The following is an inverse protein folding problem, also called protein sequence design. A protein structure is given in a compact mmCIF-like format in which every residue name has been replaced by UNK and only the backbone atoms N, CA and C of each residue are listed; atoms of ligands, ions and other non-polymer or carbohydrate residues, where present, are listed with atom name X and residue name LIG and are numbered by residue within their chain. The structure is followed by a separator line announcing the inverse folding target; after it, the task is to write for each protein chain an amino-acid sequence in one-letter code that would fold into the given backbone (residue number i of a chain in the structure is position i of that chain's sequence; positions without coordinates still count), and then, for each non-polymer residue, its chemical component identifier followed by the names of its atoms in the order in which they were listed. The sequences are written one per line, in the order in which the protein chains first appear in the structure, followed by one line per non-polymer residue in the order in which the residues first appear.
data_IF_314444001038
#
_entry.id   IF_314444001038
#
_cell.length_a   1.000
_cell.length_b   1.000
_cell.length_c   1.000
_cell.angle_alpha   90.00
_cell.angle_beta   90.00
_cell.angle_gamma   90.00
#
_symmetry.space_group_name_H-M   'P 1'
#
loop_
_entity.id
_entity.type
_entity.pdbx_description
1 polymer ?
#
# COMPACT_ATOMS: atom_id res chain seq x y z
N UNK A 1 62.65 55.77 -41.10
CA UNK A 1 61.06 55.22 -41.67
C UNK A 1 61.45 53.47 -41.25
N UNK A 2 60.62 53.30 -40.02
CA UNK A 2 61.11 51.93 -39.84
C UNK A 2 59.82 50.61 -40.12
N UNK A 3 60.44 49.84 -40.29
CA UNK A 3 59.81 48.29 -40.83
C UNK A 3 58.98 47.53 -39.41
N UNK A 4 57.67 47.96 -39.70
CA UNK A 4 57.45 47.34 -38.75
C UNK A 4 56.78 45.75 -39.11
N UNK A 5 57.38 45.11 -38.05
CA UNK A 5 57.40 43.91 -38.11
C UNK A 5 56.07 42.95 -37.06
N UNK A 6 54.92 42.44 -37.94
CA UNK A 6 54.10 42.04 -37.85
C UNK A 6 54.11 40.82 -37.13
N UNK A 7 54.12 40.18 -35.92
CA UNK A 7 54.50 38.99 -35.38
C UNK A 7 52.55 38.58 -35.49
N UNK A 8 52.90 37.27 -36.35
CA UNK A 8 51.47 36.16 -36.11
C UNK A 8 51.61 35.55 -35.24
N UNK A 9 50.70 35.61 -33.96
CA UNK A 9 50.78 35.06 -32.64
C UNK A 9 50.08 34.12 -33.11
N UNK A 10 50.24 32.60 -32.59
CA UNK A 10 49.93 31.37 -32.42
C UNK A 10 49.33 31.03 -31.61
N UNK A 11 47.68 31.01 -31.80
CA UNK A 11 46.87 30.74 -31.43
C UNK A 11 46.88 29.18 -30.47
N UNK A 12 46.84 29.31 -29.05
CA UNK A 12 47.29 27.68 -28.52
C UNK A 12 45.85 26.52 -28.51
N UNK A 13 46.74 25.51 -29.60
CA UNK A 13 45.69 24.14 -29.81
C UNK A 13 44.94 23.84 -28.05
N UNK A 14 43.59 23.34 -28.28
CA UNK A 14 43.32 23.05 -26.91
C UNK A 14 43.26 21.51 -26.69
N UNK A 15 44.35 21.49 -26.01
CA UNK A 15 44.31 20.02 -25.42
C UNK A 15 42.92 19.33 -25.19
N UNK A 16 42.48 18.71 -25.84
CA UNK A 16 41.31 17.75 -25.62
C UNK A 16 41.36 16.84 -24.04
N UNK A 17 41.27 16.89 -23.08
CA UNK A 17 41.44 16.69 -22.10
C UNK A 17 40.70 15.39 -21.68
N UNK A 18 40.84 13.69 -21.61
CA UNK A 18 40.56 12.57 -22.04
C UNK A 18 38.91 12.88 -20.91
N UNK A 19 37.70 12.41 -21.27
CA UNK A 19 36.92 12.41 -20.63
C UNK A 19 36.51 11.59 -19.97
N UNK A 20 36.77 11.40 -18.33
CA UNK A 20 36.65 10.77 -17.47
C UNK A 20 35.41 9.37 -17.96
N UNK A 21 35.56 7.75 -18.03
CA UNK A 21 34.54 7.36 -18.58
C UNK A 21 33.35 7.13 -17.29
N UNK A 22 32.39 7.71 -18.15
CA UNK A 22 31.01 7.26 -17.55
C UNK A 22 31.26 6.08 -16.49
N UNK A 23 30.15 6.65 -15.08
CA UNK A 23 29.92 5.90 -14.55
C UNK A 23 29.55 4.62 -15.04
N UNK A 24 29.63 3.51 -15.11
CA UNK A 24 29.14 2.30 -15.70
C UNK A 24 27.74 2.15 -14.83
N UNK A 25 26.43 2.53 -14.86
CA UNK A 25 25.17 2.65 -14.58
C UNK A 25 25.16 1.01 -14.14
N UNK A 26 25.20 0.99 -12.76
CA UNK A 26 25.55 -0.75 -12.02
C UNK A 26 23.66 -0.98 -11.81
N UNK A 27 23.82 -2.11 -12.20
CA UNK A 27 22.18 -2.98 -12.31
C UNK A 27 21.73 -2.26 -11.24
N UNK A 28 20.43 -2.44 -11.06
CA UNK A 28 19.59 -1.91 -9.97
C UNK A 28 19.75 -3.45 -9.06
N UNK A 29 20.01 -3.86 -8.00
CA UNK A 29 19.99 -5.34 -7.30
C UNK A 29 18.42 -5.40 -7.37
N UNK A 30 17.58 -6.37 -7.35
CA UNK A 30 16.39 -6.48 -7.33
C UNK A 30 15.92 -6.35 -5.48
N UNK A 31 15.01 -5.50 -5.46
CA UNK A 31 14.34 -4.89 -3.89
C UNK A 31 14.09 -6.47 -3.27
N UNK A 32 14.57 -6.74 -1.90
CA UNK A 32 14.25 -7.38 -0.86
C UNK A 32 13.03 -7.58 -0.01
N UNK A 33 12.43 -8.51 0.22
CA UNK A 33 10.99 -8.36 1.32
C UNK A 33 11.05 -7.41 2.05
N UNK A 34 12.63 -7.59 2.94
CA UNK A 34 13.04 -6.37 4.42
C UNK A 34 12.76 -4.74 3.68
N UNK A 35 13.14 -4.70 2.48
CA UNK A 35 13.35 -3.23 2.06
C UNK A 35 11.93 -2.90 1.78
N UNK A 36 10.77 -3.91 0.98
CA UNK A 36 9.35 -3.16 1.03
C UNK A 36 8.58 -3.61 2.14
N UNK A 37 8.72 -4.10 3.27
CA UNK A 37 8.43 -3.85 4.86
C UNK A 37 8.84 -2.87 5.31
N UNK A 38 10.09 -2.68 5.07
CA UNK A 38 10.94 -0.70 5.78
C UNK A 38 9.96 0.17 4.93
N UNK A 39 9.20 -0.01 3.63
CA UNK A 39 8.90 1.49 3.16
C UNK A 39 7.57 1.49 3.43
N UNK A 40 6.87 0.47 4.00
CA UNK A 40 4.85 0.33 4.40
C UNK A 40 5.03 1.97 5.52
N UNK A 41 5.93 1.10 7.23
CA UNK A 41 5.75 2.59 8.10
C UNK A 41 5.63 3.97 6.98
N UNK A 42 7.13 4.32 6.44
CA UNK A 42 7.62 5.55 5.64
C UNK A 42 6.33 5.85 5.03
N UNK A 43 5.51 5.28 4.31
CA UNK A 43 4.28 5.56 3.58
C UNK A 43 3.28 6.08 4.30
N UNK A 44 2.43 4.89 4.71
CA UNK A 44 1.12 4.14 5.59
C UNK A 44 1.23 5.51 7.20
N UNK A 45 2.00 5.43 7.60
CA UNK A 45 1.66 6.34 8.62
C UNK A 45 2.04 7.86 8.73
N UNK A 46 2.50 8.56 7.78
CA UNK A 46 1.69 9.99 7.50
C UNK A 46 0.41 9.96 6.94
N UNK A 47 -0.17 9.45 6.80
CA UNK A 47 -1.52 9.19 6.28
C UNK A 47 -2.60 9.29 7.40
N UNK A 48 -3.25 10.27 7.18
CA UNK A 48 -4.69 10.63 8.02
C UNK A 48 -6.02 9.44 7.78
N UNK A 49 -6.22 8.94 6.56
CA UNK A 49 -6.88 8.09 5.94
C UNK A 49 -6.19 6.70 6.00
N UNK A 50 -5.84 5.78 6.20
CA UNK A 50 -5.07 4.60 6.89
C UNK A 50 -6.08 3.73 5.19
N UNK A 51 -4.83 2.55 4.71
CA UNK A 51 -5.47 1.97 3.44
C UNK A 51 -5.95 0.71 4.73
N UNK A 52 -6.75 0.22 3.91
CA UNK A 52 -7.93 -0.82 4.65
C UNK A 52 -7.29 -2.05 5.22
N UNK A 53 -6.08 -2.18 3.83
CA UNK A 53 -5.51 -3.44 3.49
C UNK A 53 -4.16 -2.82 3.01
N UNK A 54 -3.56 -3.35 3.59
CA UNK A 54 -1.35 -3.23 2.62
C UNK A 54 -0.91 -4.77 2.35
N UNK A 55 -0.12 -4.94 1.33
CA UNK A 55 0.20 -6.34 0.93
C UNK A 55 1.09 -6.02 -0.13
N UNK A 56 2.32 -6.90 0.81
CA UNK A 56 3.48 -7.28 0.01
C UNK A 56 3.70 -8.22 -0.84
N UNK A 57 3.80 -7.77 -2.22
CA UNK A 57 3.84 -8.81 -3.21
C UNK A 57 5.28 -9.33 -4.31
N UNK A 58 5.52 -9.91 -4.71
CA UNK A 58 6.67 -9.96 -5.61
C UNK A 58 6.02 -9.49 -6.92
N UNK A 59 6.83 -8.65 -7.86
CA UNK A 59 6.99 -8.40 -9.01
C UNK A 59 8.31 -8.97 -9.77
N UNK A 60 8.15 -10.08 -10.28
CA UNK A 60 9.42 -10.67 -11.37
C UNK A 60 9.71 -10.11 -12.30
N UNK A 61 10.65 -9.12 -13.02
CA UNK A 61 12.21 -9.41 -12.13
C UNK A 61 12.31 -8.07 -11.31
N UNK A 62 10.95 -7.56 -11.09
CA UNK A 62 11.51 -6.40 -10.60
C UNK A 62 11.79 -6.33 -8.87
N UNK A 63 11.76 -7.72 -8.74
CA UNK A 63 11.91 -7.98 -6.65
C UNK A 63 10.36 -7.55 -6.01
N UNK A 64 10.40 -7.07 -5.10
CA UNK A 64 9.06 -7.02 -4.10
C UNK A 64 8.51 -5.60 -4.47
N UNK A 65 7.48 -5.69 -4.60
CA UNK A 65 6.18 -3.97 -4.40
C UNK A 65 5.33 -4.07 -3.08
N UNK A 66 4.80 -3.13 -2.75
CA UNK A 66 3.74 -2.35 -1.93
C UNK A 66 2.74 -2.16 -2.56
N UNK A 67 1.55 -2.87 -2.39
CA UNK A 67 -0.27 -2.66 -2.55
C UNK A 67 -0.74 -1.88 -1.25
N UNK A 68 -1.07 -0.82 -1.20
CA UNK A 68 -1.86 0.24 -0.23
C UNK A 68 -3.66 0.04 -0.78
N UNK A 69 -4.53 -0.31 -0.25
CA UNK A 69 -5.74 -0.62 -0.46
C UNK A 69 -6.67 0.56 -0.13
N UNK A 70 -7.62 1.21 -0.74
CA UNK A 70 -8.36 1.72 0.04
C UNK A 70 -9.46 1.73 -0.57
N UNK A 71 -10.92 1.96 0.72
CA UNK A 71 -12.30 1.72 -0.03
C UNK A 71 -13.00 2.92 -0.24
N UNK A 72 -14.18 2.15 -0.86
CA UNK A 72 -14.87 3.43 -1.51
C UNK A 72 -15.40 4.93 -0.92
N UNK A 73 -15.67 4.49 0.65
CA UNK A 73 -16.11 5.86 1.26
C UNK A 73 -14.14 6.36 1.62
N UNK A 74 -13.44 6.05 2.04
CA UNK A 74 -11.71 6.33 1.95
C UNK A 74 -10.80 6.48 0.73
N UNK A 75 -11.79 7.03 -0.63
CA UNK A 75 -10.50 7.38 -1.88
C UNK A 75 -10.27 8.56 -1.51
N UNK A 76 -9.97 9.46 -0.55
CA UNK A 76 -9.24 10.45 0.02
C UNK A 76 -7.79 10.21 0.84
N UNK A 77 -8.01 8.96 1.30
CA UNK A 77 -6.64 8.61 1.19
C UNK A 77 -5.79 8.05 0.41
N UNK A 78 -6.14 7.67 -0.73
CA UNK A 78 -5.42 7.27 -2.03
C UNK A 78 -4.95 8.45 -1.96
N UNK A 79 -5.84 9.91 -2.56
CA UNK A 79 -5.21 11.40 -2.57
C UNK A 79 -4.25 11.93 -1.66
N UNK A 80 -4.22 11.91 -0.32
CA UNK A 80 -3.46 11.87 0.41
C UNK A 80 -2.02 10.89 0.04
N UNK A 81 -1.99 9.92 -0.13
CA UNK A 81 -0.91 9.35 -0.66
C UNK A 81 -0.40 9.75 -1.98
N UNK A 82 -0.94 10.09 -3.15
CA UNK A 82 -0.51 10.49 -4.08
C UNK A 82 0.01 11.95 -4.12
N UNK A 83 -0.34 12.66 -3.35
CA UNK A 83 0.18 14.22 -2.42
C UNK A 83 1.03 13.56 -1.78
N UNK A 84 1.76 13.02 -0.66
CA UNK A 84 2.71 12.66 -0.24
C UNK A 84 4.11 12.34 -1.26
N UNK A 85 3.76 11.15 -1.91
CA UNK A 85 4.75 10.51 -2.66
C UNK A 85 4.78 11.86 -3.99
N UNK A 86 4.26 12.81 -4.50
CA UNK A 86 3.95 13.86 -5.74
C UNK A 86 3.81 12.75 -7.00
N UNK A 87 3.07 11.86 -6.74
CA UNK A 87 1.76 10.49 -8.03
C UNK A 87 1.16 11.42 -8.74
N UNK A 88 1.43 11.28 -10.16
CA UNK A 88 -0.19 10.89 -10.79
C UNK A 88 -1.51 10.40 -10.22
N UNK A 89 -2.03 10.23 -10.16
CA UNK A 89 -3.71 9.33 -10.16
C UNK A 89 -4.18 9.28 -11.08
N UNK A 90 -4.44 7.73 -11.53
CA UNK A 90 -5.10 7.62 -12.69
C UNK A 90 -6.22 6.79 -12.77
N UNK A 91 -7.44 7.03 -13.47
CA UNK A 91 -8.99 6.51 -13.27
C UNK A 91 -9.37 5.56 -14.46
N UNK A 92 -9.23 4.78 -14.19
CA UNK A 92 -10.30 3.54 -15.07
C UNK A 92 -11.42 3.54 -14.80
N UNK A 93 -12.31 3.80 -15.13
CA UNK A 93 -14.20 3.40 -15.43
C UNK A 93 -14.35 1.86 -15.55
N UNK A 94 -14.97 1.18 -14.97
CA UNK A 94 -15.19 -0.05 -14.77
C UNK A 94 -16.51 -0.37 -14.46
N UNK A 95 -17.63 -1.73 -14.42
CA UNK A 95 -18.58 -2.16 -14.63
C UNK A 95 -19.07 -2.17 -12.97
N UNK A 96 -18.03 -2.29 -12.62
CA UNK A 96 -18.45 -2.18 -10.47
C UNK A 96 -17.83 -0.49 -10.11
N UNK A 97 -17.61 0.47 -10.89
CA UNK A 97 -17.18 1.90 -10.30
C UNK A 97 -15.77 2.41 -10.97
N UNK A 98 -15.27 3.14 -10.38
CA UNK A 98 -14.04 3.74 -11.22
C UNK A 98 -12.81 3.22 -9.53
N UNK A 99 -12.21 2.53 -10.96
CA UNK A 99 -10.73 2.52 -10.63
C UNK A 99 -9.63 3.52 -10.15
N UNK A 100 -9.07 3.81 -9.50
CA UNK A 100 -7.88 4.93 -8.83
C UNK A 100 -6.92 4.44 -8.34
N UNK A 101 -5.66 4.74 -9.03
CA UNK A 101 -4.50 4.25 -9.38
C UNK A 101 -3.40 5.12 -8.84
N UNK A 102 -2.36 4.86 -7.86
CA UNK A 102 -1.42 6.20 -7.99
C UNK A 102 -0.22 5.00 -7.82
N UNK A 103 0.91 5.08 -8.73
CA UNK A 103 2.20 4.59 -8.83
C UNK A 103 3.43 5.30 -8.24
N UNK A 104 4.16 4.47 -7.58
CA UNK A 104 5.41 5.32 -7.63
C UNK A 104 6.27 4.71 -6.87
N UNK A 105 7.73 4.80 -6.72
CA UNK A 105 9.08 4.63 -6.27
C UNK A 105 9.10 4.87 -5.08
N UNK A 106 9.71 4.29 -3.92
CA UNK A 106 9.59 5.05 -2.30
C UNK A 106 11.09 3.78 -1.95
N UNK A 107 12.49 4.70 -1.64
CA UNK A 107 13.45 3.87 -2.18
C UNK A 107 13.92 2.29 -2.88
N UNK A 108 13.28 2.78 -3.86
CA UNK A 108 13.78 1.89 -5.41
C UNK A 108 12.73 0.68 -5.23
N UNK A 109 11.71 0.78 -4.09
CA UNK A 109 10.28 0.02 -4.09
C UNK A 109 9.32 0.42 -5.03
N UNK A 110 8.42 -0.20 -5.61
CA UNK A 110 7.46 -0.03 -6.12
C UNK A 110 6.37 -0.33 -4.80
N UNK A 111 5.27 1.34 -5.18
CA UNK A 111 4.44 1.72 -4.19
C UNK A 111 3.16 1.86 -4.84
N UNK A 112 2.57 0.99 -4.84
CA UNK A 112 1.05 0.72 -5.63
C UNK A 112 -0.23 1.76 -4.32
N UNK A 113 -0.85 2.27 -4.70
CA UNK A 113 -1.85 2.84 -3.69
C UNK A 113 -3.26 2.57 -4.92
N UNK A 114 -4.32 1.98 -4.81
CA UNK A 114 -5.88 1.71 -5.17
C UNK A 114 -6.76 2.36 -4.77
N UNK A 115 -8.20 2.40 -5.35
CA UNK A 115 -8.93 2.84 -4.19
C UNK A 115 -10.28 2.41 -5.72
N UNK A 116 -11.63 1.60 -5.18
CA UNK A 116 -12.41 1.59 -5.76
C UNK A 116 -13.84 2.16 -5.34
N UNK A 117 -13.89 3.34 -6.19
CA UNK A 117 -14.73 3.97 -6.05
C UNK A 117 -16.20 4.18 -6.99
N UNK A 118 -17.46 4.70 -6.10
CA UNK A 118 -18.60 5.07 -7.18
C UNK A 118 -18.12 6.01 -8.20
N UNK A 119 -18.77 6.26 -9.26
CA UNK A 119 -18.48 7.43 -10.50
C UNK A 119 -18.47 8.66 -10.34
N UNK A 120 -19.42 8.69 -8.83
CA UNK A 120 -20.05 10.31 -8.48
C UNK A 120 -18.83 10.67 -7.57
N UNK A 121 -18.21 9.41 -6.50
CA UNK A 121 -17.05 10.12 -5.92
C UNK A 121 -16.00 10.20 -6.83
N UNK A 122 -15.89 9.36 -7.50
CA UNK A 122 -14.15 9.52 -8.86
C UNK A 122 -14.44 10.95 -8.88
N UNK A 123 -15.60 11.66 -9.78
CA UNK A 123 -15.72 12.94 -10.20
C UNK A 123 -15.84 14.05 -8.78
N UNK A 124 -16.19 14.09 -7.67
CA UNK A 124 -15.69 14.80 -6.66
C UNK A 124 -14.60 14.93 -6.35
N UNK A 125 -13.56 14.10 -6.13
CA UNK A 125 -12.24 13.61 -5.76
C UNK A 125 -11.06 13.90 -6.85
N UNK A 126 -11.27 13.50 -8.67
CA UNK A 126 -10.49 14.11 -9.00
C UNK A 126 -10.70 15.26 -10.25
N UNK A 127 -12.08 15.64 -9.60
CA UNK A 127 -13.19 16.68 -10.99
C UNK A 127 -13.59 15.71 -12.01
N UNK A 128 -14.56 16.54 -13.02
CA UNK A 128 -15.15 15.65 -13.94
C UNK A 128 -13.80 15.28 -14.84
N UNK A 129 -14.31 14.01 -15.41
CA UNK A 129 -13.12 13.06 -16.32
C UNK A 129 -13.35 14.90 -17.55
N UNK A 130 -11.90 14.77 -18.07
CA UNK A 130 -11.81 15.91 -19.41
C UNK A 130 -12.10 15.17 -20.02
N UNK A 131 -13.20 15.88 -21.08
CA UNK A 131 -13.86 15.33 -22.09
C UNK A 131 -12.28 14.33 -22.76
N UNK A 132 -12.39 13.57 -23.23
CA UNK A 132 -11.54 12.57 -24.07
C UNK A 132 -11.96 13.52 -25.76
N UNK A 133 -10.67 13.67 -25.95
CA UNK A 133 -10.60 14.51 -27.24
C UNK A 133 -11.68 13.97 -28.34
N UNK A 134 -12.55 14.61 -28.59
CA UNK A 134 -13.55 14.25 -29.80
C UNK A 134 -12.92 13.06 -30.76
N UNK A 135 -12.81 11.43 -31.52
CA UNK A 135 -12.57 10.46 -31.96
C UNK A 135 -12.49 11.50 -33.54
N UNK A 136 -11.30 11.75 -33.86
CA UNK A 136 -10.93 12.57 -35.28
C UNK A 136 -11.63 11.71 -35.59
N UNK A 137 -12.63 11.86 -36.19
CA UNK A 137 -13.36 10.77 -37.66
C UNK A 137 -12.70 9.22 -37.96
N UNK A 138 -13.64 8.10 -37.30
CA UNK A 138 -13.82 6.69 -37.89
C UNK A 138 -15.04 7.09 -38.25
N UNK A 139 -15.42 7.51 -39.45
CA UNK A 139 -16.74 7.26 -40.31
C UNK A 139 -17.25 5.79 -40.10
N UNK A 140 -18.24 5.83 -39.19
CA UNK A 140 -19.60 4.68 -39.27
C UNK A 140 -19.87 3.32 -40.66
N UNK A 141 -19.31 2.76 -39.98
CA UNK A 141 -20.10 1.47 -40.57
C UNK A 141 -20.62 0.87 -39.17
N UNK A 142 -21.94 0.40 -37.77
CA UNK A 142 -22.09 0.52 -37.21
C UNK A 142 -24.16 0.59 -37.33
N UNK A 143 -24.39 -0.79 -37.79
CA UNK A 143 -25.90 -1.53 -38.01
C UNK A 143 -26.18 -1.25 -36.48
N UNK A 144 -27.30 -0.99 -35.84
CA UNK A 144 -28.05 -1.18 -35.10
C UNK A 144 -28.50 -2.45 -34.35
N UNK A 145 -27.92 -2.69 -33.59
CA UNK A 145 -28.89 -3.15 -32.53
C UNK A 145 -29.93 -2.72 -31.05
N UNK A 146 -31.01 -3.14 -31.23
CA UNK A 146 -31.48 -2.49 -30.32
C UNK A 146 -31.84 -2.78 -29.03
N UNK A 147 -31.75 -2.20 -27.93
CA UNK A 147 -31.79 -2.41 -26.32
C UNK A 147 -33.18 -3.03 -25.84
N UNK A 148 -33.13 -4.05 -25.15
CA UNK A 148 -34.30 -4.88 -24.32
C UNK A 148 -33.94 -4.15 -23.28
N UNK A 149 -35.51 -4.28 -22.65
CA UNK A 149 -35.61 -3.44 -21.22
C UNK A 149 -35.34 -4.24 -19.93
N UNK A 150 -34.56 -3.78 -18.96
CA UNK A 150 -34.76 -4.42 -18.10
C UNK A 150 -35.90 -4.01 -16.99
N UNK A 151 -36.63 -4.83 -16.23
CA UNK A 151 -37.56 -5.05 -15.52
C UNK A 151 -36.98 -4.50 -13.73
N UNK A 152 -37.56 -3.95 -13.46
CA UNK A 152 -38.55 -3.73 -12.25
C UNK A 152 -37.84 -4.21 -10.79
N UNK A 153 -37.77 -3.53 -10.27
CA UNK A 153 -36.98 -3.26 -8.53
C UNK A 153 -38.21 -4.05 -7.71
N UNK A 154 -37.54 -5.05 -6.68
CA UNK A 154 -38.32 -5.84 -5.38
C UNK A 154 -37.84 -4.75 -4.26
N UNK A 155 -39.09 -4.54 -3.99
CA UNK A 155 -38.79 -3.99 -2.07
C UNK A 155 -38.12 -5.03 -0.91
N UNK A 156 -37.20 -4.40 0.04
CA UNK A 156 -36.75 -4.65 1.08
C UNK A 156 -37.52 -4.90 2.32
N UNK A 157 -37.85 -6.20 3.25
CA UNK A 157 -38.61 -6.05 4.26
C UNK A 157 -37.69 -5.96 5.52
N UNK A 158 -37.97 -4.77 6.07
CA UNK A 158 -38.35 -4.95 7.70
C UNK A 158 -37.18 -5.42 8.47
N UNK A 159 -36.82 -4.70 9.41
CA UNK A 159 -35.35 -5.21 10.40
C UNK A 159 -36.59 -5.58 11.49
N UNK A 160 -35.96 -7.18 11.64
CA UNK A 160 -36.55 -7.88 12.68
C UNK A 160 -35.52 -7.63 14.04
N UNK A 161 -36.03 -7.52 15.11
CA UNK A 161 -35.86 -7.43 16.41
C UNK A 161 -35.73 -8.88 17.16
N UNK A 162 -34.80 -9.09 17.31
CA UNK A 162 -34.23 -10.70 17.51
C UNK A 162 -34.09 -10.53 19.15
N UNK A 163 -34.91 -11.20 19.73
CA UNK A 163 -35.04 -12.13 20.89
C UNK A 163 -34.16 -13.18 21.10
N UNK A 164 -33.24 -13.34 22.32
CA UNK A 164 -32.36 -13.96 22.65
C UNK A 164 -33.23 -15.48 22.65
N UNK A 165 -32.19 -16.45 22.05
CA UNK A 165 -32.57 -17.69 22.20
C UNK A 165 -33.31 -18.44 23.22
N UNK A 166 -34.50 -18.72 23.48
CA UNK A 166 -34.73 -19.92 24.87
C UNK A 166 -34.62 -21.20 24.14
N UNK A 167 -34.06 -21.55 23.82
CA UNK A 167 -33.26 -23.24 23.57
C UNK A 167 -33.53 -23.87 24.44
N UNK A 168 -33.50 -25.23 24.44
CA UNK A 168 -33.53 -26.01 25.78
C UNK A 168 -31.93 -26.67 26.26
N UNK A 169 -31.58 -26.35 27.45
CA UNK A 169 -30.55 -26.76 27.90
C UNK A 169 -30.11 -27.61 26.96
N UNK A 170 -28.60 -27.82 26.38
CA UNK A 170 -27.68 -29.01 25.83
C UNK A 170 -27.50 -30.72 26.40
N UNK A 171 -27.75 -31.67 26.23
CA UNK A 171 -27.22 -32.72 27.01
C UNK A 171 -26.06 -32.74 27.49
N UNK A 172 -25.88 -33.31 28.73
CA UNK A 172 -24.71 -33.16 29.55
C UNK A 172 -24.14 -34.11 28.42
N UNK A 173 -22.18 -33.54 28.35
CA UNK A 173 -21.90 -34.15 27.63
C UNK A 173 -21.00 -33.87 26.56
N UNK A 174 -21.47 -32.87 25.82
CA UNK A 174 -21.70 -31.38 24.37
C UNK A 174 -20.99 -30.34 25.20
N UNK A 175 -19.88 -30.78 25.99
CA UNK A 175 -18.89 -29.97 26.50
C UNK A 175 -17.63 -29.28 26.23
N UNK A 176 -17.55 -29.60 24.73
CA UNK A 176 -16.00 -29.27 24.14
C UNK A 176 -16.64 -29.04 22.96
N UNK A 177 -17.78 -28.91 22.02
CA UNK A 177 -17.92 -28.22 20.79
C UNK A 177 -17.93 -26.82 20.91
N UNK A 178 -17.11 -26.16 20.14
CA UNK A 178 -17.34 -24.66 20.26
C UNK A 178 -18.51 -24.26 19.65
N UNK A 179 -19.09 -23.70 20.64
CA UNK A 179 -20.22 -22.73 20.05
C UNK A 179 -20.31 -21.41 19.95
N UNK A 180 -21.21 -20.80 19.29
CA UNK A 180 -21.37 -19.31 19.15
C UNK A 180 -21.68 -18.59 20.27
N UNK A 181 -21.17 -17.99 20.91
CA UNK A 181 -21.83 -17.06 22.24
C UNK A 181 -22.83 -16.67 21.86
N UNK A 182 -23.20 -16.14 21.12
CA UNK A 182 -24.14 -15.27 20.28
C UNK A 182 -25.71 -16.19 19.71
N UNK A 183 -25.54 -16.88 18.85
CA UNK A 183 -26.69 -17.86 18.28
C UNK A 183 -26.19 -19.51 18.73
N UNK A 184 -25.58 -19.46 19.34
CA UNK A 184 -25.44 -21.19 19.79
C UNK A 184 -25.12 -21.82 18.52
N UNK A 185 -24.80 -21.45 17.05
CA UNK A 185 -24.55 -22.37 16.17
C UNK A 185 -23.48 -23.19 16.41
N UNK A 186 -23.23 -24.66 15.77
CA UNK A 186 -21.59 -24.94 16.05
C UNK A 186 -21.13 -25.22 14.43
N UNK A 187 -20.23 -25.79 14.53
CA UNK A 187 -19.63 -26.30 12.84
C UNK A 187 -20.50 -27.49 12.29
N UNK A 188 -20.77 -28.44 12.75
CA UNK A 188 -22.16 -29.26 12.26
C UNK A 188 -23.81 -28.58 11.95
N UNK A 189 -23.92 -27.71 12.98
CA UNK A 189 -25.18 -27.12 12.69
C UNK A 189 -24.79 -25.21 12.66
N UNK A 190 -24.20 -24.91 11.40
CA UNK A 190 -24.09 -23.76 11.01
C UNK A 190 -26.03 -22.88 10.92
N UNK A 191 -25.34 -21.23 11.44
CA UNK A 191 -26.41 -20.58 10.55
C UNK A 191 -27.47 -20.60 9.64
N UNK A 192 -28.66 -20.24 9.59
CA UNK A 192 -29.57 -20.42 8.48
C UNK A 192 -28.69 -19.29 7.63
N UNK A 193 -28.01 -19.68 6.07
CA UNK A 193 -27.79 -19.19 5.05
C UNK A 193 -26.51 -19.78 5.04
N UNK A 194 -25.40 -20.33 6.36
CA UNK A 194 -23.77 -21.03 6.32
C UNK A 194 -23.57 -19.50 7.15
N UNK A 195 -22.45 -19.90 8.09
CA UNK A 195 -21.30 -19.17 8.87
C UNK A 195 -20.33 -19.88 8.88
N UNK A 196 -19.27 -19.14 9.73
CA UNK A 196 -17.62 -19.83 9.53
C UNK A 196 -17.23 -19.79 11.01
N UNK A 197 -16.32 -19.79 11.55
CA UNK A 197 -15.41 -19.61 13.10
C UNK A 197 -14.82 -18.15 12.84
N UNK A 198 -14.89 -16.91 13.22
CA UNK A 198 -14.50 -15.87 13.03
C UNK A 198 -13.24 -15.60 14.66
N UNK A 199 -11.80 -15.88 14.34
CA UNK A 199 -10.99 -15.83 15.64
C UNK A 199 -10.86 -14.18 15.89
N UNK A 200 -11.15 -13.70 17.24
CA UNK A 200 -11.32 -12.68 17.75
C UNK A 200 -10.43 -12.33 19.36
N UNK A 201 -10.01 -10.63 19.80
CA UNK A 201 -9.07 -10.75 20.54
C UNK A 201 -9.67 -11.28 22.13
N UNK A 202 -11.05 -11.50 22.00
CA UNK A 202 -11.68 -12.10 23.54
C UNK A 202 -11.58 -13.52 23.50
N UNK A 203 -11.26 -14.23 22.65
CA UNK A 203 -10.90 -16.02 22.75
C UNK A 203 -12.11 -16.20 22.93
N UNK A 204 -13.17 -16.02 22.35
CA UNK A 204 -14.82 -16.27 22.60
C UNK A 204 -15.07 -16.53 21.02
N UNK A 205 -15.50 -17.94 21.62
CA UNK A 205 -16.44 -18.50 19.77
C UNK A 205 -17.18 -17.85 19.23
N UNK A 206 -16.93 -17.02 18.02
CA UNK A 206 -18.15 -15.92 17.19
C UNK A 206 -18.14 -16.68 16.09
N UNK A 207 -18.85 -16.88 15.42
CA UNK A 207 -19.12 -17.07 13.92
C UNK A 207 -19.69 -15.45 13.10
N UNK A 208 -19.30 -15.78 12.25
CA UNK A 208 -19.29 -14.54 11.18
C UNK A 208 -20.94 -13.91 10.71
N UNK A 209 -21.69 -14.90 11.26
CA UNK A 209 -23.33 -14.13 10.98
C UNK A 209 -23.27 -12.87 12.61
N UNK A 210 -22.90 -13.31 13.01
CA UNK A 210 -22.80 -12.73 14.70
C UNK A 210 -21.47 -11.35 15.49
N UNK A 211 -20.56 -11.43 14.68
CA UNK A 211 -19.88 -11.46 14.37
C UNK A 211 -19.99 -9.57 14.42
N UNK A 212 -19.34 -8.55 15.11
CA UNK A 212 -19.47 -7.08 14.76
C UNK A 212 -18.40 -7.06 13.83
N UNK A 213 -18.45 -5.71 12.75
CA UNK A 213 -17.25 -4.80 12.00
C UNK A 213 -16.12 -4.76 12.14
N UNK A 214 -16.12 -4.43 13.98
CA UNK A 214 -15.00 -4.44 14.40
C UNK A 214 -14.38 -6.10 15.10
N UNK A 215 -15.05 -6.69 15.52
CA UNK A 215 -14.42 -8.33 15.95
C UNK A 215 -13.92 -8.46 14.51
N UNK A 216 -14.47 -8.45 13.37
CA UNK A 216 -13.96 -8.90 12.05
C UNK A 216 -13.02 -8.58 11.65
N UNK A 217 -13.28 -7.11 11.86
CA UNK A 217 -11.31 -6.44 11.32
C UNK A 217 -10.15 -6.73 11.65
N UNK A 218 -10.18 -7.28 12.96
CA UNK A 218 -9.03 -8.16 13.67
C UNK A 218 -8.55 -9.48 12.74
N UNK A 219 -9.09 -9.94 11.81
CA UNK A 219 -8.93 -11.14 11.41
C UNK A 219 -8.05 -11.07 10.34
N UNK A 220 -8.12 -9.79 9.49
CA UNK A 220 -7.51 -9.13 8.37
C UNK A 220 -6.07 -8.79 8.77
N UNK A 221 -5.50 -8.77 9.86
CA UNK A 221 -4.12 -8.39 10.17
C UNK A 221 -2.92 -9.36 10.85
N UNK A 222 -3.65 -10.67 10.77
CA UNK A 222 -2.88 -11.74 11.38
C UNK A 222 -2.49 -13.12 10.13
N UNK A 223 -1.67 -12.38 8.92
CA UNK A 223 -1.31 -13.36 8.27
C UNK A 223 0.19 -13.19 8.19
N UNK A 224 0.91 -12.39 8.47
CA UNK A 224 2.46 -12.22 8.54
C UNK A 224 2.92 -11.77 9.96
N UNK A 225 2.82 -12.89 11.10
CA UNK A 225 3.91 -12.87 12.01
C UNK A 225 4.75 -14.46 11.99
N UNK A 226 5.34 -14.68 11.00
CA UNK A 226 6.56 -15.93 11.03
C UNK A 226 7.08 -15.37 12.30
N UNK A 227 7.48 -16.10 13.43
CA UNK A 227 7.96 -16.32 14.45
C UNK A 227 9.25 -16.50 13.82
N UNK A 228 10.50 -15.02 14.12
CA UNK A 228 11.71 -15.11 13.81
C UNK A 228 12.26 -16.35 14.98
N UNK A 229 13.13 -17.36 14.65
CA UNK A 229 13.34 -18.54 15.64
C UNK A 229 12.66 -19.12 16.12
N UNK A 230 12.49 -20.46 15.65
CA UNK A 230 12.39 -21.42 16.31
C UNK A 230 14.15 -21.98 16.05
N UNK A 231 14.72 -21.73 17.07
CA UNK A 231 16.19 -21.62 17.57
C UNK A 231 16.35 -23.28 17.50
N UNK A 232 17.38 -23.60 16.30
CA UNK A 232 17.41 -25.20 15.53
C UNK A 232 17.96 -25.26 17.07
N UNK A 233 18.22 -26.92 17.25
CA UNK A 233 18.74 -26.99 18.64
C UNK A 233 20.19 -27.05 18.27
N UNK A 234 20.71 -26.48 19.75
CA UNK A 234 22.52 -26.40 19.95
C UNK A 234 23.02 -27.18 19.41
N UNK A 235 23.77 -27.34 18.18
CA UNK A 235 25.19 -27.79 17.48
C UNK A 235 25.87 -28.15 19.05
N UNK A 236 26.31 -28.98 19.22
CA UNK A 236 27.72 -28.90 20.36
C UNK A 236 29.03 -28.35 19.45
N UNK A 237 29.42 -28.24 20.50
CA UNK A 237 31.27 -28.09 20.25
C UNK A 237 31.55 -27.30 19.36
N UNK A 238 31.29 -26.28 18.75
CA UNK A 238 32.64 -25.56 18.45
C UNK A 238 33.94 -24.91 19.18
N UNK A 239 34.73 -25.49 19.15
CA UNK A 239 36.00 -24.52 19.43
C UNK A 239 35.85 -23.02 19.70
N UNK A 240 36.55 -22.05 20.86
CA UNK A 240 36.97 -20.86 21.01
C UNK A 240 37.25 -19.96 19.58
N UNK A 241 37.03 -19.09 18.88
CA UNK A 241 38.05 -18.42 18.28
C UNK A 241 38.61 -17.29 19.03
N UNK A 242 40.34 -17.36 19.01
CA UNK A 242 41.12 -16.66 19.66
C UNK A 242 40.86 -15.33 19.47
N UNK A 243 40.56 -14.37 20.60
CA UNK A 243 40.36 -13.10 20.91
C UNK A 243 40.83 -12.04 19.94
N UNK A 244 40.39 -11.36 18.85
CA UNK A 244 40.70 -10.42 18.27
C UNK A 244 41.02 -9.38 18.71
N UNK A 245 42.28 -8.03 18.22
CA UNK A 245 42.47 -6.92 19.17
C UNK A 245 41.04 -6.05 18.74
N UNK A 246 41.02 -5.29 19.74
CA UNK A 246 40.06 -4.28 19.71
C UNK A 246 40.82 -2.78 18.90
N UNK A 247 40.06 -2.83 17.72
CA UNK A 247 40.30 -1.37 17.39
C UNK A 247 39.06 -0.02 17.73
N UNK A 248 40.27 0.46 18.22
CA UNK A 248 39.55 2.00 18.87
C UNK A 248 38.07 2.24 18.05
N UNK A 249 37.43 2.75 18.81
CA UNK A 249 36.56 3.68 17.95
C UNK A 249 36.46 5.11 17.93
N UNK A 250 36.17 5.15 16.58
CA UNK A 250 36.28 7.05 16.28
C UNK A 250 35.10 7.79 16.83
N UNK A 251 36.06 8.27 17.42
CA UNK A 251 35.20 9.97 18.36
C UNK A 251 34.36 10.47 17.42
N UNK A 252 32.78 10.44 17.13
CA UNK A 252 31.60 11.23 16.97
C UNK A 252 31.93 12.87 16.80
N UNK A 253 32.31 13.64 16.03
CA UNK A 253 32.22 14.73 15.98
C UNK A 253 30.54 15.45 16.44
N UNK A 254 30.06 16.22 17.16
CA UNK A 254 29.25 16.54 17.32
C UNK A 254 28.83 17.78 15.78
N UNK A 255 28.02 17.89 15.25
CA UNK A 255 28.03 18.84 14.39
C UNK A 255 26.63 19.50 15.06
N UNK A 256 27.09 21.08 15.55
CA UNK A 256 26.14 21.69 16.22
C UNK A 256 25.32 22.48 14.88
N UNK A 257 24.16 22.44 13.95
CA UNK A 257 23.37 22.98 13.68
C UNK A 257 22.54 24.41 14.17
N UNK A 258 23.29 25.07 14.09
CA UNK A 258 22.63 26.96 14.74
C UNK A 258 21.29 27.25 13.71
N UNK A 259 20.69 27.45 14.37
CA UNK A 259 18.80 27.96 13.57
C UNK A 259 19.63 29.53 12.92
N UNK A 260 18.91 29.85 11.68
CA UNK A 260 18.92 30.98 10.92
C UNK A 260 18.04 31.77 11.53
N UNK A 261 18.26 33.16 12.09
CA UNK A 261 17.58 34.30 12.67
C UNK A 261 16.92 35.05 11.20
N UNK A 262 15.61 34.89 11.21
CA UNK A 262 14.69 35.85 9.97
C UNK A 262 15.15 36.98 10.33
N UNK A 263 15.70 37.45 9.47
CA UNK A 263 15.81 39.32 9.54
C UNK A 263 14.64 40.26 9.35
N UNK A 264 13.94 41.09 10.30
CA UNK A 264 13.21 42.35 10.49
C UNK A 264 13.30 43.25 9.62
N UNK A 265 12.78 42.89 8.29
CA UNK A 265 12.48 43.99 7.70
C UNK A 265 11.70 45.32 8.33
N UNK A 266 12.17 46.00 8.85
CA UNK A 266 12.16 47.59 9.24
C UNK A 266 10.82 48.61 8.05
N UNK A 267 9.45 49.02 8.06
CA UNK A 267 9.27 49.89 8.13
C UNK A 267 9.21 51.27 8.31
N UNK A 268 9.67 52.27 7.20
CA UNK A 268 8.82 53.36 8.09
C UNK A 268 8.00 54.27 7.47
#
# INVERSE_FOLDING_TARGET
MPKETTGTAQSPTPTLQPTAPAPTAQEPTPSTFEDAQAVVPLVVLPLEQRPFAVETGEDWPSGYNVHLKFRETRGAGLLEFAALVDAPVTRADTPFGAHLDAITRVRGIEVRASALVSPREADRLLGPPTPAPAPTGQAADQTAAQPVPLSTAAELPGIVSVLPPTGPPPPPGAEDEGRCVRCGCTENAACEGGCYWVPNRQLVDLCSACATLDELALVTYSLVETPAGEQAPAAADTPDPAPMPRLASPLMHRIAVTPAVPAEDGQA
#
